data_IF_084751083974
#
_entry.id   IF_084751083974
#
_cell.length_a   1.000
_cell.length_b   1.000
_cell.length_c   1.000
_cell.angle_alpha   90.00
_cell.angle_beta   90.00
_cell.angle_gamma   90.00
#
_symmetry.space_group_name_H-M   'P 1'
#
loop_
_entity.id
_entity.type
_entity.pdbx_description
1 polymer ?
#
# COMPACT_ATOMS: atom_id res chain seq x y z
N UNK A 1 -0.15 -0.78 -9.22
CA UNK A 1 0.36 0.58 -9.36
C UNK A 1 0.25 0.35 -7.33
N UNK A 2 1.29 1.09 -6.75
CA UNK A 2 1.41 1.03 -5.32
C UNK A 2 2.03 2.44 -5.15
N UNK A 3 2.27 2.82 -3.65
CA UNK A 3 2.27 4.34 -3.06
C UNK A 3 3.46 4.23 -2.25
N UNK A 4 4.22 5.65 -2.68
CA UNK A 4 5.52 6.03 -1.28
C UNK A 4 5.28 5.76 -0.05
N UNK A 5 4.12 5.64 0.67
CA UNK A 5 4.05 4.78 2.32
C UNK A 5 3.69 3.30 1.90
N UNK A 6 3.44 2.88 0.78
CA UNK A 6 3.68 1.04 0.50
C UNK A 6 4.91 0.90 0.46
N UNK A 7 5.55 1.87 -0.33
CA UNK A 7 7.38 1.08 -0.46
C UNK A 7 8.30 1.66 0.57
N UNK A 8 7.91 2.70 1.75
CA UNK A 8 8.36 2.99 3.06
C UNK A 8 8.10 1.75 3.60
N UNK A 9 6.89 1.50 3.93
CA UNK A 9 6.73 0.69 4.76
C UNK A 9 7.16 -0.99 4.68
N UNK A 10 6.79 -1.85 3.16
CA UNK A 10 7.49 -2.41 2.84
C UNK A 10 8.96 -2.62 2.96
N UNK A 11 9.37 -1.65 2.23
CA UNK A 11 11.00 -1.52 2.67
C UNK A 11 11.38 -2.17 4.29
N UNK A 12 11.04 -0.83 5.29
CA UNK A 12 11.33 -0.80 6.43
C UNK A 12 11.19 -2.01 7.23
N UNK A 13 10.04 -2.29 6.87
CA UNK A 13 9.54 -3.55 7.60
C UNK A 13 9.93 -4.87 7.01
N UNK A 14 10.32 -5.14 6.02
CA UNK A 14 11.33 -5.87 5.32
C UNK A 14 13.00 -6.12 6.31
N UNK A 15 13.42 -4.82 6.54
CA UNK A 15 14.71 -4.86 7.37
C UNK A 15 14.05 -4.88 8.84
N UNK A 16 13.38 -4.56 9.04
CA UNK A 16 13.34 -5.23 10.33
C UNK A 16 12.59 -6.65 10.61
N UNK A 17 12.21 -6.81 10.37
CA UNK A 17 11.48 -8.49 10.31
C UNK A 17 13.08 -9.20 10.03
N UNK A 18 13.59 -8.88 8.76
CA UNK A 18 14.79 -10.03 8.78
C UNK A 18 16.04 -9.39 9.31
N UNK A 19 15.88 -8.29 9.92
CA UNK A 19 17.39 -8.31 9.94
C UNK A 19 18.22 -7.92 9.16
N UNK A 20 18.17 -7.62 8.00
CA UNK A 20 18.75 -7.83 6.68
C UNK A 20 18.54 -6.64 5.48
N UNK A 21 19.70 -5.46 6.14
CA UNK A 21 18.97 -4.47 5.02
C UNK A 21 19.59 -4.20 4.13
N UNK A 22 19.81 -5.44 2.98
CA UNK A 22 19.94 -5.27 1.73
C UNK A 22 18.73 -6.26 1.25
N UNK A 23 18.19 -7.36 1.88
CA UNK A 23 16.96 -7.23 1.38
C UNK A 23 16.03 -6.39 1.41
N UNK A 24 15.60 -5.57 2.30
CA UNK A 24 14.91 -4.38 2.12
C UNK A 24 15.82 -3.23 0.72
N UNK A 25 16.52 -2.90 1.17
CA UNK A 25 17.01 -2.01 -0.54
C UNK A 25 16.80 -3.33 -1.70
N UNK A 26 16.81 -4.48 -1.93
CA UNK A 26 16.51 -5.47 -2.97
C UNK A 26 15.12 -5.29 -3.37
N UNK A 27 13.88 -5.48 -2.20
CA UNK A 27 12.41 -4.96 -2.02
C UNK A 27 12.63 -3.62 -2.73
N UNK A 28 13.14 -2.92 -2.67
CA UNK A 28 12.85 -1.23 -2.72
C UNK A 28 12.87 -1.51 -4.46
N UNK A 29 14.49 -1.63 -4.66
CA UNK A 29 14.94 -1.76 -6.30
C UNK A 29 13.97 -2.91 -7.22
N UNK A 30 13.41 -3.46 -6.67
CA UNK A 30 12.26 -4.68 -7.29
C UNK A 30 10.96 -3.66 -7.58
N UNK A 31 10.33 -2.69 -6.27
CA UNK A 31 9.15 -2.10 -6.37
C UNK A 31 9.52 -0.31 -7.22
N UNK A 32 10.82 -0.49 -7.63
CA UNK A 32 11.18 1.00 -8.70
C UNK A 32 11.56 -0.05 -10.05
N UNK A 33 11.68 -0.84 -9.98
CA UNK A 33 11.91 -1.12 -11.87
C UNK A 33 13.31 -0.78 -11.50
N UNK A 34 14.37 -0.90 -10.74
CA UNK A 34 15.93 -0.44 -10.66
C UNK A 34 16.54 -1.63 -10.67
N UNK A 35 16.54 -1.75 -12.35
CA UNK A 35 17.83 -3.70 -12.70
C UNK A 35 16.70 -4.71 -12.56
N UNK A 36 15.26 -3.82 -12.33
CA UNK A 36 14.34 -5.32 -12.60
C UNK A 36 13.33 -4.40 -13.92
N UNK A 37 12.19 -5.31 -14.45
CA UNK A 37 11.07 -4.92 -15.11
C UNK A 37 10.22 -3.63 -14.43
N UNK A 38 10.54 -2.47 -15.43
CA UNK A 38 8.93 -1.61 -14.71
C UNK A 38 7.47 -2.19 -15.14
N UNK A 39 7.57 -3.06 -13.38
CA UNK A 39 6.05 -3.56 -13.79
C UNK A 39 4.95 -3.07 -12.54
N UNK A 40 5.48 -2.23 -11.54
CA UNK A 40 4.75 -1.38 -10.45
C UNK A 40 5.00 0.18 -10.88
N UNK A 41 3.71 0.94 -11.22
CA UNK A 41 3.66 2.17 -11.26
C UNK A 41 3.92 2.48 -10.03
N UNK A 42 4.68 3.30 -9.61
CA UNK A 42 4.89 4.15 -7.99
C UNK A 42 4.38 5.50 -7.99
N UNK A 43 3.10 5.56 -7.03
CA UNK A 43 2.43 6.94 -6.80
C UNK A 43 2.98 7.74 -5.86
N UNK A 44 2.81 9.09 -5.72
CA UNK A 44 3.68 9.85 -4.67
C UNK A 44 2.52 10.85 -4.28
N UNK A 45 2.89 11.22 -3.10
CA UNK A 45 2.06 11.51 -2.10
C UNK A 45 1.89 12.97 -2.48
N UNK A 46 0.56 13.77 -2.38
CA UNK A 46 0.43 15.45 -2.66
C UNK A 46 0.01 15.58 -0.92
N UNK A 47 -0.09 17.00 -0.85
CA UNK A 47 -0.59 17.55 0.35
C UNK A 47 -2.35 17.06 0.03
N UNK A 48 -2.51 17.51 -1.04
CA UNK A 48 -3.86 16.91 -1.16
C UNK A 48 -4.56 15.28 -0.83
N UNK A 49 -4.00 14.63 -0.89
CA UNK A 49 -4.22 13.36 -0.11
C UNK A 49 -3.71 12.56 1.02
N UNK A 50 -2.74 13.00 1.37
CA UNK A 50 -2.47 13.20 2.68
C UNK A 50 -3.44 13.68 4.01
N UNK A 51 -4.03 15.16 3.60
CA UNK A 51 -5.40 15.76 4.19
C UNK A 51 -6.29 14.83 4.17
N UNK A 52 -6.68 13.92 2.55
CA UNK A 52 -7.52 13.33 2.77
C UNK A 52 -7.35 12.17 3.39
N UNK A 53 -6.30 11.35 3.01
CA UNK A 53 -5.98 10.28 4.52
C UNK A 53 -6.08 10.51 5.52
N UNK A 54 -5.70 12.21 6.47
CA UNK A 54 -6.11 12.10 7.59
C UNK A 54 -7.68 11.79 7.78
N UNK A 55 -8.34 12.56 7.25
CA UNK A 55 -10.07 12.53 6.83
C UNK A 55 -10.50 11.27 7.03
N UNK A 56 -10.19 10.44 5.88
CA UNK A 56 -10.19 9.14 6.29
C UNK A 56 -9.81 8.07 7.71
N UNK A 57 -8.74 8.53 7.55
CA UNK A 57 -8.30 7.69 9.15
C UNK A 57 -9.31 8.48 10.35
N UNK A 58 -9.49 9.15 10.42
CA UNK A 58 -10.95 9.72 11.46
C UNK A 58 -12.31 9.04 11.06
N UNK A 59 -12.51 8.86 9.92
CA UNK A 59 -13.83 8.65 9.68
C UNK A 59 -13.93 6.97 9.69
N UNK A 60 -12.64 6.49 10.30
CA UNK A 60 -12.64 4.47 10.05
C UNK A 60 -12.02 4.56 11.43
N UNK A 61 -11.61 5.26 12.61
CA UNK A 61 -10.93 5.44 13.36
C UNK A 61 -11.10 3.96 13.97
N UNK A 62 -12.66 3.36 14.21
CA UNK A 62 -12.60 2.24 15.08
C UNK A 62 -12.61 1.11 14.33
N UNK A 63 -12.22 1.52 12.65
CA UNK A 63 -12.10 0.14 11.61
C UNK A 63 -10.47 -0.51 11.96
N UNK A 64 -9.48 0.03 12.85
CA UNK A 64 -8.38 -1.03 12.86
C UNK A 64 -7.10 -0.46 11.62
N UNK A 65 -7.54 0.33 11.04
CA UNK A 65 -6.87 0.98 9.54
C UNK A 65 -5.30 1.67 10.16
N UNK A 66 -4.37 0.94 10.10
CA UNK A 66 -3.29 2.46 10.14
C UNK A 66 -3.56 3.56 9.18
N UNK A 67 -2.33 4.33 9.59
CA UNK A 67 -2.24 5.69 8.56
C UNK A 67 -2.26 5.21 7.10
N UNK A 68 -1.19 4.23 6.77
CA UNK A 68 -0.25 3.48 5.49
C UNK A 68 -1.97 3.26 5.13
N UNK A 69 -2.93 2.70 5.53
CA UNK A 69 -4.27 2.01 5.25
C UNK A 69 -4.72 3.19 4.67
N UNK A 70 -5.05 4.00 5.63
CA UNK A 70 -5.86 5.14 5.14
C UNK A 70 -5.64 5.82 3.99
N UNK A 71 -4.29 5.96 3.60
CA UNK A 71 -3.85 6.86 2.59
C UNK A 71 -3.81 5.78 1.02
N UNK A 72 -4.23 4.84 1.79
CA UNK A 72 -3.90 3.56 0.41
C UNK A 72 -5.32 3.34 0.10
N UNK A 73 -6.45 4.09 0.82
CA UNK A 73 -8.01 4.70 0.75
C UNK A 73 -8.12 5.38 -0.49
N UNK A 74 -7.43 6.48 0.54
CA UNK A 74 -7.27 7.90 -0.40
C UNK A 74 -6.59 7.83 -1.36
N UNK A 75 -5.08 7.07 -2.18
CA UNK A 75 -4.77 6.75 -3.43
C UNK A 75 -6.24 6.11 -4.27
N UNK A 76 -6.70 4.82 -4.14
CA UNK A 76 -8.05 4.22 -4.71
C UNK A 76 -9.07 5.66 -4.61
N UNK A 77 -9.53 6.32 -3.78
CA UNK A 77 -10.84 7.18 -4.52
C UNK A 77 -9.94 8.11 -5.50
N UNK A 78 -8.82 8.56 -5.01
CA UNK A 78 -8.08 9.90 -6.21
C UNK A 78 -7.59 9.71 -7.31
N UNK A 79 -7.50 8.31 -7.92
CA UNK A 79 -7.17 7.83 -8.92
C UNK A 79 -8.10 6.63 -9.92
N UNK A 80 -9.09 6.41 -9.13
CA UNK A 80 -10.63 5.86 -9.91
C UNK A 80 -10.30 4.11 -9.84
N UNK A 81 -9.46 3.53 -8.86
CA UNK A 81 -9.10 2.69 -8.53
C UNK A 81 -10.42 1.61 -8.35
N UNK A 82 -10.68 0.74 -8.99
CA UNK A 82 -11.60 -0.08 -8.73
C UNK A 82 -11.29 -1.15 -7.29
N UNK A 83 -10.53 -1.83 -7.23
CA UNK A 83 -10.23 -2.61 -6.81
C UNK A 83 -8.35 -2.14 -5.32
N UNK A 84 -8.79 -2.78 -4.31
CA UNK A 84 -7.13 -2.49 -3.39
C UNK A 84 -7.11 -4.15 -3.32
N UNK A 85 -5.18 -4.39 -4.00
CA UNK A 85 -5.10 -5.84 -3.08
C UNK A 85 -4.70 -6.06 -1.79
N UNK A 86 -5.08 -6.65 -0.84
CA UNK A 86 -4.34 -6.39 0.31
C UNK A 86 -4.70 -8.38 1.30
N UNK A 87 -3.98 -8.79 1.94
CA UNK A 87 -3.85 -9.38 3.00
C UNK A 87 -4.55 -9.70 4.28
N UNK A 88 -4.76 -7.50 4.18
CA UNK A 88 -5.11 -6.96 5.82
C UNK A 88 -6.72 -7.12 5.50
N UNK A 89 -7.82 -8.25 5.90
CA UNK A 89 -9.27 -7.74 5.93
C UNK A 89 -9.55 -6.17 6.35
N UNK A 90 -8.85 -5.98 7.36
CA UNK A 90 -9.46 -4.25 8.14
C UNK A 90 -10.41 -3.61 6.87
N UNK A 91 -9.71 -3.46 5.56
CA UNK A 91 -10.25 -2.56 4.52
C UNK A 91 -11.67 -2.90 4.21
N UNK A 92 -12.17 -4.29 4.60
CA UNK A 92 -13.36 -5.14 4.35
C UNK A 92 -14.49 -3.96 4.74
N UNK A 93 -15.62 -3.16 4.12
CA UNK A 93 -16.54 -2.84 4.54
C UNK A 93 -16.34 -0.98 3.67
N UNK A 94 -14.78 -0.55 3.66
CA UNK A 94 -14.19 0.29 3.24
C UNK A 94 -13.99 0.60 1.74
N UNK A 95 -13.34 -0.38 1.47
CA UNK A 95 -13.23 -0.63 -0.20
C UNK A 95 -13.31 -1.99 -0.61
N UNK A 96 -13.27 -2.03 -1.88
CA UNK A 96 -13.72 -3.51 -2.91
C UNK A 96 -12.09 -3.71 -2.37
N UNK A 97 -12.24 -4.95 -1.49
CA UNK A 97 -10.85 -5.55 -1.76
C UNK A 97 -10.79 -7.11 -2.40
N UNK A 98 -9.21 -7.38 -2.88
CA UNK A 98 -9.27 -8.31 -3.75
C UNK A 98 -8.48 -9.24 -2.59
N UNK A 99 -8.55 -10.51 -2.20
CA UNK A 99 -7.97 -10.99 -1.53
C UNK A 99 -7.28 -12.11 -2.40
N UNK A 100 -5.49 -11.92 -1.73
CA UNK A 100 -4.53 -12.62 -2.61
C UNK A 100 -5.21 -14.11 -2.95
N UNK A 101 -5.45 -14.64 -2.14
CA UNK A 101 -6.15 -16.63 -2.18
C UNK A 101 -7.29 -16.32 -3.02
N UNK A 102 -7.46 -15.75 -2.65
CA UNK A 102 -8.89 -15.56 -4.26
C UNK A 102 -8.53 -15.61 -5.55
N UNK A 103 -7.13 -14.96 -5.91
CA UNK A 103 -6.66 -14.52 -6.76
C UNK A 103 -5.69 -15.58 -7.60
N UNK A 104 -5.47 -16.44 -6.93
CA UNK A 104 -4.75 -17.82 -7.01
C UNK A 104 -5.30 -18.63 -8.18
N UNK A 105 -5.61 -19.12 -9.24
CA UNK A 105 -5.87 -20.47 -9.86
C UNK A 105 -4.78 -21.46 -9.79
N UNK A 106 -5.49 -22.22 -9.62
CA UNK A 106 -4.96 -23.84 -9.92
C UNK A 106 -3.62 -23.95 -11.20
#
# INVERSE_FOLDING_TARGET
MTSDYIYDEAVTLTQMRTGDVEAGLELGRRIRGDGYPSAIELLYSSQRLFDRAVTIQQTYADHGLSFTDAFSVAMVESNDIDCLLSFDDDFDGVVDRLAPETLVSE
#
